data_IF_656841003181
#
_entry.id   IF_656841003181
#
_cell.length_a   1.000
_cell.length_b   1.000
_cell.length_c   1.000
_cell.angle_alpha   90.00
_cell.angle_beta   90.00
_cell.angle_gamma   90.00
#
_symmetry.space_group_name_H-M   'P 1'
#
loop_
_entity.id
_entity.type
_entity.pdbx_description
1 polymer ?
#
# COMPACT_ATOMS: atom_id res chain seq x y z
N UNK A 1 -33.25 -24.16 -2.41
CA UNK A 1 -33.51 -24.26 -0.88
C UNK A 1 -32.65 -23.64 -0.71
N UNK A 2 -32.74 -22.47 0.46
CA UNK A 2 -31.73 -21.82 1.28
C UNK A 2 -31.33 -22.76 2.00
N UNK A 3 -30.07 -23.29 2.81
CA UNK A 3 -29.77 -24.03 3.70
C UNK A 3 -30.16 -23.94 4.79
N UNK A 4 -30.50 -22.36 5.49
CA UNK A 4 -30.43 -22.09 6.52
C UNK A 4 -32.32 -22.03 6.92
N UNK A 5 -33.50 -22.66 5.80
CA UNK A 5 -34.34 -22.97 5.66
C UNK A 5 -34.44 -24.45 6.67
N UNK A 6 -33.61 -25.84 6.79
CA UNK A 6 -33.44 -26.73 6.86
C UNK A 6 -32.19 -27.09 8.27
N UNK A 7 -31.80 -26.25 8.42
CA UNK A 7 -30.98 -25.88 9.61
C UNK A 7 -30.96 -24.57 10.76
N UNK A 8 -31.08 -24.28 11.38
CA UNK A 8 -31.60 -23.75 12.37
C UNK A 8 -30.20 -22.98 13.17
N UNK A 9 -29.91 -22.58 12.17
CA UNK A 9 -28.64 -22.11 12.83
C UNK A 9 -28.51 -20.76 13.54
N UNK A 10 -27.74 -20.21 14.82
CA UNK A 10 -28.23 -19.33 15.43
C UNK A 10 -27.31 -18.31 15.43
N UNK A 11 -28.32 -17.21 14.77
CA UNK A 11 -27.48 -16.16 13.86
C UNK A 11 -26.37 -15.06 14.57
N UNK A 12 -25.82 -15.68 15.92
CA UNK A 12 -25.14 -15.12 16.66
C UNK A 12 -23.44 -15.87 16.25
N UNK A 13 -23.35 -16.72 15.32
CA UNK A 13 -22.58 -17.44 14.59
C UNK A 13 -22.20 -17.15 13.40
N UNK A 14 -23.45 -17.06 12.12
CA UNK A 14 -23.35 -16.57 11.32
C UNK A 14 -22.41 -15.36 10.83
N UNK A 15 -22.44 -14.27 11.80
CA UNK A 15 -21.21 -13.03 11.53
C UNK A 15 -20.11 -13.30 12.01
N UNK A 16 -19.46 -14.00 12.93
CA UNK A 16 -17.97 -14.79 12.99
C UNK A 16 -17.54 -15.36 12.49
N UNK A 17 -18.72 -16.33 11.95
CA UNK A 17 -17.89 -17.62 10.63
C UNK A 17 -17.66 -16.77 9.20
N UNK A 18 -18.45 -15.64 8.66
CA UNK A 18 -18.33 -14.85 7.98
C UNK A 18 -17.24 -14.10 7.61
N UNK A 19 -16.92 -13.79 8.62
CA UNK A 19 -15.99 -13.23 9.01
C UNK A 19 -14.74 -13.78 9.32
N UNK A 20 -14.23 -14.92 9.17
CA UNK A 20 -13.32 -15.69 9.70
C UNK A 20 -12.03 -15.57 8.49
N UNK A 21 -13.14 -15.96 7.11
CA UNK A 21 -12.23 -15.82 6.11
C UNK A 21 -11.53 -14.95 5.74
N UNK A 22 -12.09 -13.72 5.34
CA UNK A 22 -11.58 -12.57 5.04
C UNK A 22 -10.25 -11.89 6.06
N UNK A 23 -10.46 -12.66 7.59
CA UNK A 23 -9.84 -11.87 8.30
C UNK A 23 -8.33 -12.91 7.92
N UNK A 24 -8.64 -13.83 7.73
CA UNK A 24 -7.31 -14.66 7.34
C UNK A 24 -6.66 -14.64 6.19
N UNK A 25 -7.36 -14.08 5.63
CA UNK A 25 -6.48 -13.49 3.97
C UNK A 25 -6.15 -12.16 4.27
N UNK A 26 -6.59 -11.31 4.96
CA UNK A 26 -5.89 -10.07 5.78
C UNK A 26 -4.40 -10.50 6.32
N UNK A 27 -5.15 -11.40 7.16
CA UNK A 27 -3.64 -11.84 8.11
C UNK A 27 -2.65 -12.62 7.68
N UNK A 28 -3.12 -13.52 6.52
CA UNK A 28 -1.88 -14.13 5.50
C UNK A 28 -1.30 -13.35 4.32
N UNK A 29 -2.08 -12.13 3.90
CA UNK A 29 -1.70 -11.07 2.93
C UNK A 29 -0.45 -9.94 4.01
N UNK A 30 -0.96 -9.90 5.53
CA UNK A 30 0.16 -8.91 6.04
C UNK A 30 0.81 -9.87 6.44
N UNK A 31 1.42 -10.89 6.54
CA UNK A 31 2.92 -12.16 6.68
C UNK A 31 3.12 -12.38 5.49
N UNK A 32 2.70 -12.34 4.27
CA UNK A 32 3.60 -12.43 3.42
C UNK A 32 4.32 -11.38 3.00
N UNK A 33 3.40 -10.33 3.08
CA UNK A 33 4.15 -8.78 2.92
C UNK A 33 5.28 -8.28 3.98
N UNK A 34 5.48 -8.99 5.15
CA UNK A 34 6.82 -8.70 6.23
C UNK A 34 8.00 -9.78 5.57
N UNK A 35 7.29 -11.16 5.25
CA UNK A 35 8.15 -11.96 5.11
C UNK A 35 8.84 -11.94 3.51
N UNK A 36 8.30 -11.62 2.54
CA UNK A 36 8.84 -11.31 1.38
C UNK A 36 9.70 -10.61 0.87
N UNK A 37 9.50 -9.13 1.40
CA UNK A 37 9.71 -8.05 1.71
C UNK A 37 8.47 -6.87 0.85
N UNK A 38 8.67 -5.83 1.30
CA UNK A 38 7.77 -5.19 -0.02
C UNK A 38 8.51 -5.61 -1.42
N UNK A 39 8.01 -5.35 -2.29
CA UNK A 39 8.64 -5.80 -3.84
C UNK A 39 8.62 -6.56 -3.99
N UNK A 40 8.84 -7.80 -3.27
CA UNK A 40 9.36 -9.18 -3.63
C UNK A 40 11.49 -9.23 -3.93
N UNK A 41 11.73 -8.16 -3.01
CA UNK A 41 13.20 -8.03 -3.30
C UNK A 41 13.70 -9.60 -2.64
N UNK A 42 13.17 -9.95 -1.91
CA UNK A 42 13.90 -10.97 -1.24
C UNK A 42 13.60 -12.27 -2.38
N UNK A 43 12.88 -12.28 -3.30
CA UNK A 43 12.50 -13.47 -4.34
C UNK A 43 13.26 -13.53 -5.40
N UNK A 44 13.40 -11.63 -5.48
CA UNK A 44 14.39 -11.54 -6.98
C UNK A 44 16.14 -11.46 -6.73
N UNK A 45 16.48 -12.12 -5.44
CA UNK A 45 18.21 -12.33 -5.06
C UNK A 45 17.47 -13.95 -5.16
N UNK A 46 16.73 -14.67 -5.19
CA UNK A 46 16.48 -16.23 -4.92
C UNK A 46 16.50 -16.83 -6.26
N UNK A 47 15.96 -16.40 -7.63
CA UNK A 47 15.87 -16.71 -8.64
C UNK A 47 17.24 -15.84 -9.46
N UNK A 48 18.63 -16.45 -9.84
CA UNK A 48 19.48 -16.43 -9.98
C UNK A 48 19.01 -15.61 -11.79
N UNK A 49 18.51 -14.45 -11.86
CA UNK A 49 18.74 -13.74 -13.34
C UNK A 49 19.97 -12.36 -12.77
N UNK A 50 20.76 -12.54 -13.29
CA UNK A 50 21.87 -11.22 -13.78
C UNK A 50 21.58 -10.58 -14.48
N UNK A 51 20.86 -9.69 -13.60
CA UNK A 51 20.46 -8.03 -13.66
C UNK A 51 21.18 -7.00 -12.79
N UNK A 52 22.37 -7.06 -13.62
CA UNK A 52 23.23 -5.74 -13.22
C UNK A 52 23.32 -4.96 -11.65
N UNK A 53 24.12 -5.71 -11.09
CA UNK A 53 24.51 -5.71 -9.28
C UNK A 53 24.52 -4.09 -9.07
N UNK A 54 25.04 -3.36 -10.02
CA UNK A 54 24.95 -1.87 -10.37
C UNK A 54 23.97 -1.12 -10.26
N UNK A 55 23.32 -1.59 -10.07
CA UNK A 55 21.96 -0.53 -9.37
C UNK A 55 21.97 -0.66 -7.96
N UNK A 56 22.31 -0.24 -7.42
CA UNK A 56 22.21 0.49 -6.37
C UNK A 56 22.10 1.87 -6.50
N UNK A 57 21.28 2.34 -6.13
CA UNK A 57 20.55 3.66 -6.99
C UNK A 57 21.69 4.79 -5.73
N UNK A 58 22.90 4.79 -6.21
CA UNK A 58 23.50 6.14 -5.61
C UNK A 58 23.39 7.34 -6.36
N UNK A 59 22.53 7.05 -7.54
CA UNK A 59 22.50 8.56 -8.26
C UNK A 59 20.77 9.15 -7.15
N UNK A 60 19.72 7.84 -7.25
CA UNK A 60 18.72 8.29 -6.66
C UNK A 60 18.72 8.98 -4.80
N UNK A 61 19.42 8.66 -4.43
CA UNK A 61 19.92 8.94 -2.98
C UNK A 61 19.98 10.65 -2.78
N UNK A 62 20.41 11.22 -4.46
CA UNK A 62 20.10 13.00 -4.32
C UNK A 62 18.82 13.21 -4.29
N UNK A 63 18.03 12.50 -4.49
CA UNK A 63 16.38 12.70 -4.58
C UNK A 63 15.93 12.14 -3.22
N UNK A 64 16.78 11.91 -2.31
CA UNK A 64 15.87 11.32 -1.37
C UNK A 64 16.57 12.41 -0.27
N UNK A 65 15.36 12.85 0.54
CA UNK A 65 15.56 13.78 1.58
C UNK A 65 14.97 13.55 2.65
N UNK A 66 15.46 14.05 3.84
CA UNK A 66 14.84 13.64 5.25
C UNK A 66 15.28 12.18 5.65
N UNK A 67 16.33 11.93 5.14
CA UNK A 67 16.64 10.66 5.91
C UNK A 67 16.14 9.47 4.82
N UNK A 68 15.63 9.40 4.06
CA UNK A 68 14.70 8.92 3.06
C UNK A 68 13.67 8.30 3.11
N UNK A 69 12.76 9.42 4.04
CA UNK A 69 11.52 9.19 3.70
C UNK A 69 10.63 10.30 2.80
N UNK A 70 11.05 11.27 2.42
CA UNK A 70 10.58 12.10 1.53
C UNK A 70 11.24 12.24 0.33
N UNK A 71 10.50 11.59 -1.07
CA UNK A 71 11.41 12.25 -2.59
C UNK A 71 10.95 13.18 -3.20
N UNK A 72 11.74 14.21 -3.78
CA UNK A 72 12.05 14.75 -4.88
C UNK A 72 12.46 14.39 -6.10
N UNK A 73 12.01 14.72 -7.27
CA UNK A 73 12.63 14.41 -8.35
C UNK A 73 11.52 14.69 -9.48
N UNK A 74 11.85 15.91 -10.13
CA UNK A 74 10.48 16.35 -11.33
C UNK A 74 11.13 15.58 -12.58
N UNK A 75 12.02 15.26 -12.72
CA UNK A 75 12.19 14.31 -13.63
C UNK A 75 11.78 12.90 -14.06
N UNK A 76 11.41 12.88 -12.91
CA UNK A 76 10.84 11.38 -12.32
C UNK A 76 9.04 11.17 -12.56
N UNK A 77 8.28 10.82 -13.60
CA UNK A 77 6.51 10.89 -14.05
C UNK A 77 5.99 9.88 -12.93
N UNK A 78 7.06 9.29 -11.74
CA UNK A 78 6.23 8.41 -10.77
C UNK A 78 5.42 9.13 -9.80
N UNK A 79 4.41 9.36 -9.15
CA UNK A 79 3.00 9.38 -8.14
C UNK A 79 3.65 9.15 -7.09
N UNK A 80 3.63 7.54 -6.84
CA UNK A 80 4.14 6.58 -5.55
C UNK A 80 5.62 5.86 -5.97
N UNK A 81 6.32 6.01 -5.03
CA UNK A 81 7.59 5.74 -4.85
C UNK A 81 7.77 4.28 -3.50
N UNK A 82 8.39 3.53 -3.68
CA UNK A 82 8.60 2.21 -2.40
C UNK A 82 9.23 3.74 -1.20
N UNK A 83 9.47 3.07 -0.26
CA UNK A 83 10.40 4.21 0.76
C UNK A 83 11.29 2.73 0.75
N UNK A 84 12.77 3.59 0.96
CA UNK A 84 14.03 2.81 1.02
C UNK A 84 14.37 2.02 2.24
N UNK A 85 13.67 3.06 3.31
CA UNK A 85 13.59 2.75 5.10
C UNK A 85 12.12 2.19 5.83
N UNK A 86 12.11 1.34 6.31
CA UNK A 86 10.84 1.07 6.44
C UNK A 86 9.75 -0.14 5.70
N UNK A 87 8.51 0.23 5.65
CA UNK A 87 7.45 -0.17 5.10
C UNK A 87 6.84 0.33 4.70
N UNK A 88 6.03 0.64 3.34
CA UNK A 88 5.10 2.00 2.66
C UNK A 88 5.74 2.55 1.46
N UNK A 89 5.01 3.59 0.69
CA UNK A 89 4.94 4.32 -0.16
C UNK A 89 5.17 5.67 0.66
N UNK A 90 5.93 6.62 -0.48
CA UNK A 90 5.89 7.84 -0.53
C UNK A 90 5.38 8.42 -1.43
N UNK A 91 5.28 9.39 -1.74
CA UNK A 91 4.76 10.65 -3.06
C UNK A 91 6.06 11.47 -3.36
N UNK A 92 6.27 11.47 -4.99
CA UNK A 92 6.97 12.36 -5.30
C UNK A 92 6.19 13.94 -5.19
N UNK A 93 6.91 14.43 -4.37
CA UNK A 93 6.73 15.94 -3.72
C UNK A 93 6.84 16.87 -5.20
N UNK A 94 7.65 16.42 -6.10
CA UNK A 94 7.85 17.33 -7.31
C UNK A 94 6.88 17.45 -8.19
N UNK A 95 5.65 16.64 -8.28
CA UNK A 95 4.57 16.39 -8.91
C UNK A 95 3.42 17.25 -8.44
N UNK A 96 2.79 18.11 -9.25
CA UNK A 96 1.72 18.66 -8.92
C UNK A 96 0.73 17.69 -8.53
N UNK A 97 0.53 16.46 -9.23
CA UNK A 97 -0.88 15.55 -9.50
C UNK A 97 -1.05 14.81 -7.77
N UNK A 98 0.68 14.19 -7.43
CA UNK A 98 0.75 13.94 -5.85
C UNK A 98 -0.19 15.17 -4.82
N UNK A 99 -0.03 16.39 -4.86
CA UNK A 99 -0.92 16.89 -4.12
C UNK A 99 -2.11 16.90 -4.60
N UNK A 100 -2.96 16.83 -5.83
CA UNK A 100 -4.02 16.63 -6.09
C UNK A 100 -4.27 15.38 -5.56
N UNK A 101 -3.78 14.38 -5.56
CA UNK A 101 -4.36 13.29 -5.30
C UNK A 101 -4.33 13.61 -3.45
N UNK A 102 -3.14 14.00 -2.77
CA UNK A 102 -3.36 13.65 -1.62
C UNK A 102 -4.59 14.96 -0.66
N UNK A 103 -4.57 16.23 -0.94
CA UNK A 103 -5.13 16.85 -0.80
C UNK A 103 -6.74 16.81 -1.27
N UNK A 104 -7.21 16.72 -2.61
CA UNK A 104 -8.09 16.16 -3.44
C UNK A 104 -9.65 15.57 -1.69
N UNK A 105 -9.14 14.59 -1.41
CA UNK A 105 -9.89 14.09 -0.14
C UNK A 105 -10.45 15.05 0.72
N UNK A 106 -9.46 15.53 1.16
CA UNK A 106 -9.67 16.54 2.27
C UNK A 106 -10.30 18.26 1.54
N UNK A 107 -10.10 18.76 0.89
CA UNK A 107 -10.76 19.24 -0.28
C UNK A 107 -12.81 19.28 0.28
N UNK A 108 -12.87 17.73 -0.82
CA UNK A 108 -14.44 17.19 -1.01
C UNK A 108 -14.73 17.32 0.41
N UNK A 109 -14.02 16.45 1.77
CA UNK A 109 -14.69 16.57 2.98
C UNK A 109 -15.10 17.74 3.84
N UNK A 110 -14.26 19.03 3.11
CA UNK A 110 -14.78 20.29 4.13
C UNK A 110 -15.97 21.01 3.12
N UNK A 111 -15.95 20.53 1.41
CA UNK A 111 -16.92 20.77 0.79
C UNK A 111 -18.19 20.04 1.45
N UNK A 112 -18.11 18.88 1.75
CA UNK A 112 -19.47 18.43 2.18
C UNK A 112 -20.01 18.84 3.32
N UNK A 113 -19.00 18.94 4.41
CA UNK A 113 -20.05 19.53 5.55
C UNK A 113 -20.38 21.03 5.72
N UNK A 114 -19.30 22.26 4.73
CA UNK A 114 -19.95 23.14 4.14
C UNK A 114 -21.27 23.65 3.39
N UNK A 115 -21.61 22.52 2.58
CA UNK A 115 -22.86 22.31 1.61
C UNK A 115 -24.04 21.81 2.68
N UNK A 116 -24.03 20.60 3.41
CA UNK A 116 -24.59 19.81 4.29
C UNK A 116 -24.66 20.86 5.86
N UNK A 117 -24.26 21.50 5.77
CA UNK A 117 -24.70 22.50 7.13
C UNK A 117 -25.25 23.68 7.11
#
# INVERSE_FOLDING_TARGET
MQLTMIYSIDPKWISPVALSIPLLIVAGSIWMSFSTGQSGTRLARKSGTEGNPSAVPVDDDRHWKLGGSTYYNPNDPSLFIEKRVGIGWTVNFARPLAWLFFLAPFVIIVLLLVFTS
#
